data_IF_145794833958
#
_entry.id   IF_145794833958
#
_cell.length_a   1.000
_cell.length_b   1.000
_cell.length_c   1.000
_cell.angle_alpha   90.00
_cell.angle_beta   90.00
_cell.angle_gamma   90.00
#
_symmetry.space_group_name_H-M   'P 1'
#
loop_
_entity.id
_entity.type
_entity.pdbx_description
1 polymer ?
#
# COMPACT_ATOMS: atom_id res chain seq x y z
N UNK A 1 34.07 17.12 25.78
CA UNK A 1 33.58 17.97 25.60
C UNK A 1 32.03 16.81 25.92
N UNK A 2 31.70 16.23 26.97
CA UNK A 2 30.43 15.54 27.15
C UNK A 2 29.20 16.21 27.57
N UNK A 3 28.60 16.27 26.36
CA UNK A 3 27.41 16.27 26.19
C UNK A 3 26.45 15.43 26.97
N UNK A 4 26.41 15.52 28.24
CA UNK A 4 25.54 14.63 29.12
C UNK A 4 24.00 15.36 28.83
N UNK A 5 23.44 15.32 27.57
CA UNK A 5 22.14 15.90 27.58
C UNK A 5 21.06 14.35 27.74
N UNK A 6 20.90 14.18 29.27
CA UNK A 6 20.17 13.06 29.74
C UNK A 6 18.72 13.22 29.16
N UNK A 7 18.15 12.18 28.65
CA UNK A 7 16.98 11.57 28.46
C UNK A 7 15.69 12.53 29.08
N UNK A 8 14.82 13.48 28.46
CA UNK A 8 13.75 14.42 29.52
C UNK A 8 13.05 13.62 30.35
N UNK A 9 12.36 14.23 31.28
CA UNK A 9 11.59 13.20 32.58
C UNK A 9 10.64 12.67 31.91
N UNK A 10 10.19 13.16 30.42
CA UNK A 10 8.80 12.87 29.98
C UNK A 10 9.50 12.58 28.40
N UNK A 11 8.81 11.56 27.74
CA UNK A 11 8.83 11.20 26.30
C UNK A 11 8.29 11.78 25.67
N UNK A 12 8.75 12.13 24.51
CA UNK A 12 7.20 12.86 23.65
C UNK A 12 7.36 12.15 22.20
N UNK A 13 6.19 12.15 21.83
CA UNK A 13 5.44 11.10 20.55
C UNK A 13 4.97 12.33 19.77
N UNK A 14 5.88 11.70 18.76
CA UNK A 14 5.20 12.27 17.43
C UNK A 14 4.54 11.34 16.37
N UNK A 15 3.45 11.96 16.17
CA UNK A 15 2.57 10.88 14.94
C UNK A 15 2.45 11.77 13.95
N UNK A 16 3.22 11.03 12.91
CA UNK A 16 3.38 11.79 11.60
C UNK A 16 2.16 11.06 10.58
N UNK A 17 0.96 11.56 10.23
CA UNK A 17 0.39 10.95 9.15
C UNK A 17 0.15 11.56 7.90
N UNK A 18 0.10 10.35 6.60
CA UNK A 18 0.48 10.89 5.50
C UNK A 18 2.09 10.72 5.64
N UNK A 19 2.81 10.69 6.49
CA UNK A 19 4.21 11.06 6.27
C UNK A 19 4.99 11.54 5.21
N UNK A 20 4.90 10.43 3.84
CA UNK A 20 5.78 11.27 2.83
C UNK A 20 4.95 12.32 1.77
N UNK A 21 3.81 12.90 2.44
CA UNK A 21 3.40 14.17 1.67
C UNK A 21 3.81 15.23 2.00
N UNK A 22 4.07 14.76 3.50
CA UNK A 22 4.62 16.22 4.23
C UNK A 22 6.35 16.98 3.69
N UNK A 23 6.57 15.98 2.85
CA UNK A 23 8.18 16.34 2.30
C UNK A 23 8.89 15.83 3.21
N UNK A 24 10.05 15.98 2.52
CA UNK A 24 11.45 15.75 3.12
C UNK A 24 11.66 16.76 4.46
N UNK A 25 12.05 15.75 5.54
CA UNK A 25 12.32 15.95 6.80
C UNK A 25 14.05 15.51 7.30
N UNK A 26 14.44 16.43 6.70
CA UNK A 26 15.98 16.02 6.95
C UNK A 26 16.21 15.71 8.28
N UNK A 27 16.12 16.69 9.25
CA UNK A 27 16.36 16.55 10.89
C UNK A 27 15.99 15.01 11.69
N UNK A 28 14.65 14.83 10.91
CA UNK A 28 14.33 13.39 11.42
C UNK A 28 15.09 11.97 10.62
N UNK A 29 15.34 12.55 9.17
CA UNK A 29 17.01 11.29 8.65
C UNK A 29 17.97 11.44 8.67
N UNK A 30 18.23 12.72 9.70
CA UNK A 30 19.74 12.49 10.20
C UNK A 30 19.43 11.90 11.61
N UNK A 31 18.60 11.63 12.44
CA UNK A 31 18.62 11.41 13.60
C UNK A 31 17.91 10.31 13.99
N UNK A 32 16.82 9.45 12.96
CA UNK A 32 16.24 8.41 13.50
C UNK A 32 16.78 7.50 14.12
N UNK A 33 18.13 7.06 13.78
CA UNK A 33 18.50 6.06 15.08
C UNK A 33 19.13 5.89 16.15
N UNK A 34 18.57 7.97 16.43
CA UNK A 34 19.12 8.27 18.42
C UNK A 34 18.24 8.69 18.99
N UNK A 35 16.89 9.05 18.09
CA UNK A 35 15.74 10.06 18.65
C UNK A 35 15.52 9.35 19.65
N UNK A 36 15.48 7.73 19.96
CA UNK A 36 15.03 7.07 20.98
C UNK A 36 15.71 7.69 22.43
N UNK A 37 16.70 7.92 22.38
CA UNK A 37 17.92 8.38 23.05
C UNK A 37 17.52 9.36 23.97
N UNK A 38 17.06 10.32 23.32
CA UNK A 38 16.56 11.45 23.75
C UNK A 38 14.81 11.72 23.87
N UNK A 39 13.84 10.32 24.31
CA UNK A 39 12.88 10.77 24.74
C UNK A 39 12.36 10.73 23.56
N UNK A 40 12.07 10.92 22.17
CA UNK A 40 11.15 11.18 21.58
C UNK A 40 11.38 9.51 20.65
N UNK A 41 9.65 9.28 20.29
CA UNK A 41 9.12 8.58 19.82
C UNK A 41 8.12 8.89 18.29
N UNK A 42 8.58 8.13 17.25
CA UNK A 42 7.68 8.18 15.88
C UNK A 42 7.13 7.08 15.53
N UNK A 43 5.72 7.95 15.26
CA UNK A 43 4.33 7.16 14.46
C UNK A 43 4.35 7.41 13.25
N UNK A 44 4.72 6.75 12.59
CA UNK A 44 4.76 7.22 10.85
C UNK A 44 3.80 6.44 10.53
N UNK A 45 2.32 7.12 9.87
CA UNK A 45 1.75 6.51 9.01
C UNK A 45 2.05 6.64 7.54
N UNK A 46 2.45 5.39 6.37
CA UNK A 46 2.36 5.37 5.69
C UNK A 46 1.68 4.34 4.77
N UNK A 47 0.99 5.48 4.06
CA UNK A 47 0.02 4.48 3.04
C UNK A 47 0.68 4.06 1.69
N UNK A 48 1.89 4.51 1.23
CA UNK A 48 2.43 3.89 -0.14
C UNK A 48 4.14 4.37 0.06
N UNK A 49 4.65 3.41 0.01
CA UNK A 49 6.24 3.31 0.23
C UNK A 49 6.73 3.68 -1.22
N UNK A 50 6.23 3.64 -2.02
CA UNK A 50 7.07 4.38 -3.21
C UNK A 50 7.09 5.79 -3.08
N UNK A 51 6.18 6.07 -2.52
CA UNK A 51 6.08 8.02 -2.22
C UNK A 51 7.23 7.98 -1.07
N UNK A 52 7.35 7.11 -0.08
CA UNK A 52 8.24 7.60 0.79
C UNK A 52 9.73 6.97 0.05
N UNK A 53 9.97 5.92 -0.90
CA UNK A 53 11.14 6.32 -1.34
C UNK A 53 11.54 7.01 -2.69
N UNK A 54 10.70 7.48 -3.04
CA UNK A 54 10.96 8.97 -3.81
C UNK A 54 11.13 9.84 -2.75
N UNK A 55 10.62 10.19 -1.65
CA UNK A 55 10.69 11.74 -0.90
C UNK A 55 11.81 11.74 -0.34
N UNK A 56 12.53 10.50 0.31
CA UNK A 56 13.16 9.98 1.53
C UNK A 56 14.71 9.11 0.60
N UNK A 57 15.50 9.35 0.93
CA UNK A 57 16.51 8.59 0.39
C UNK A 57 16.47 7.14 1.38
N UNK A 58 17.16 7.58 2.68
CA UNK A 58 17.36 6.70 3.50
C UNK A 58 16.09 5.96 4.18
N UNK A 59 14.53 5.85 2.83
CA UNK A 59 13.39 4.92 3.57
C UNK A 59 13.94 3.72 3.91
N UNK A 60 14.78 3.15 3.85
CA UNK A 60 15.04 1.42 4.00
C UNK A 60 15.16 1.71 5.81
N UNK A 61 16.33 2.70 6.03
CA UNK A 61 16.50 3.29 7.56
C UNK A 61 15.73 3.17 7.86
N UNK A 62 13.80 4.44 7.92
CA UNK A 62 13.32 4.28 8.24
C UNK A 62 12.43 3.19 8.65
N UNK A 63 11.83 1.86 7.45
CA UNK A 63 12.22 1.10 8.19
C UNK A 63 12.60 -0.26 9.15
N UNK A 64 13.89 0.14 8.75
CA UNK A 64 15.00 -0.88 9.79
C UNK A 64 15.07 -0.21 10.98
N UNK A 65 14.25 1.56 11.53
CA UNK A 65 14.74 1.42 12.82
C UNK A 65 13.22 1.32 13.45
N UNK A 66 12.14 1.05 12.85
CA UNK A 66 11.08 0.85 13.20
C UNK A 66 11.18 -0.32 14.31
N UNK A 67 10.57 -0.10 15.50
CA UNK A 67 10.68 -1.26 16.51
C UNK A 67 9.01 -2.20 16.31
N UNK A 68 8.27 -1.31 15.67
CA UNK A 68 7.06 -2.22 15.43
C UNK A 68 6.55 -1.56 14.05
N UNK A 69 6.19 -2.75 12.83
CA UNK A 69 5.72 -2.45 11.69
C UNK A 69 4.23 -2.90 11.58
N UNK A 70 3.22 -2.45 11.46
CA UNK A 70 1.97 -2.51 11.04
C UNK A 70 1.11 -2.45 9.88
N UNK A 71 0.45 -3.62 9.47
CA UNK A 71 -0.43 -3.64 8.43
C UNK A 71 -1.99 -4.46 8.58
N UNK A 72 -2.74 -3.25 7.72
CA UNK A 72 -3.73 -4.02 8.09
C UNK A 72 -4.40 -5.28 7.64
N UNK A 73 -4.64 -6.48 8.16
CA UNK A 73 -4.63 -8.19 8.10
C UNK A 73 -5.24 -8.80 6.89
N UNK A 74 -6.34 -8.08 5.99
CA UNK A 74 -6.62 -7.77 4.70
C UNK A 74 -5.86 -7.63 3.91
N UNK A 75 -4.26 -6.65 3.61
CA UNK A 75 -3.98 -6.10 2.67
C UNK A 75 -2.47 -7.16 2.91
N UNK A 76 -2.45 -7.40 4.48
CA UNK A 76 -1.49 -8.92 4.47
C UNK A 76 -1.56 -9.97 3.55
N UNK A 77 -2.77 -10.09 3.65
CA UNK A 77 -3.17 -11.72 2.95
C UNK A 77 -3.56 -11.35 1.67
N UNK A 78 -3.59 -10.17 1.15
CA UNK A 78 -3.66 -10.18 -0.57
C UNK A 78 -2.16 -9.83 -0.90
N UNK A 79 -1.38 -9.18 0.38
CA UNK A 79 -0.07 -8.86 -0.14
C UNK A 79 0.97 -10.39 -0.23
N UNK A 80 0.30 -11.23 0.57
CA UNK A 80 1.43 -12.84 0.64
C UNK A 80 0.66 -13.33 -0.31
N UNK A 81 -0.62 -13.53 -0.78
CA UNK A 81 -1.16 -14.13 -1.88
C UNK A 81 -0.68 -13.63 -3.14
N UNK A 82 -0.51 -12.37 -3.05
CA UNK A 82 0.06 -11.97 -4.66
C UNK A 82 1.53 -12.41 -4.62
N UNK A 83 1.80 -11.82 -3.85
CA UNK A 83 3.80 -12.29 -3.24
C UNK A 83 4.11 -13.98 -3.85
N UNK A 84 2.96 -14.57 -3.18
CA UNK A 84 3.44 -16.18 -3.62
C UNK A 84 3.18 -16.56 -5.19
N UNK A 85 2.28 -16.35 -5.61
CA UNK A 85 1.66 -16.00 -7.13
C UNK A 85 2.10 -15.21 -8.24
N UNK A 86 2.39 -14.02 -7.87
CA UNK A 86 2.50 -12.79 -8.31
C UNK A 86 3.66 -11.88 -8.32
N UNK A 87 4.70 -12.53 -8.02
CA UNK A 87 6.15 -11.89 -7.68
C UNK A 87 6.75 -10.89 -8.33
N UNK A 88 6.69 -10.91 -9.18
CA UNK A 88 7.66 -10.11 -10.35
C UNK A 88 6.04 -9.60 -11.60
N UNK A 89 5.53 -10.16 -11.79
CA UNK A 89 4.29 -9.93 -12.87
C UNK A 89 3.39 -8.14 -12.66
N UNK A 90 3.00 -7.90 -13.43
CA UNK A 90 2.05 -6.54 -13.25
C UNK A 90 1.18 -7.25 -12.23
N UNK A 91 0.79 -6.39 -11.56
CA UNK A 91 -0.89 -6.55 -11.35
C UNK A 91 -1.67 -5.31 -10.67
N UNK A 92 -2.78 -5.27 -10.65
CA UNK A 92 -3.74 -3.73 -10.42
C UNK A 92 -4.29 -4.11 -8.76
N UNK A 93 -4.30 -3.77 -8.08
CA UNK A 93 -4.83 -3.46 -6.86
C UNK A 93 -6.19 -2.04 -6.64
N UNK A 94 -6.58 -1.89 -5.57
CA UNK A 94 -7.02 -1.23 -5.17
C UNK A 94 -6.44 -0.72 -3.11
N UNK A 95 -5.47 -1.76 -2.54
CA UNK A 95 -4.61 -1.36 -1.92
C UNK A 95 -3.30 -1.73 -1.68
N UNK A 96 -2.54 -0.95 -1.85
CA UNK A 96 -0.77 -1.06 -2.07
C UNK A 96 -0.09 -0.98 -0.85
N UNK A 97 -0.40 -0.64 -0.04
CA UNK A 97 0.86 -0.84 1.33
C UNK A 97 1.18 -2.01 1.44
N UNK A 98 0.91 -3.14 2.49
CA UNK A 98 1.30 -4.55 2.27
C UNK A 98 1.71 -4.55 1.33
N UNK A 99 0.91 -4.63 -0.24
CA UNK A 99 1.46 -5.33 -1.16
C UNK A 99 2.41 -4.75 -1.58
N UNK A 100 2.80 -3.14 -1.94
CA UNK A 100 4.24 -3.19 -2.46
C UNK A 100 5.09 -2.96 -1.34
N UNK A 101 4.58 -3.58 -0.09
CA UNK A 101 5.82 -3.91 1.34
C UNK A 101 6.45 -5.44 0.62
N UNK A 102 5.64 -6.32 0.48
CA UNK A 102 6.14 -7.68 0.26
C UNK A 102 6.47 -7.90 -1.01
N UNK A 103 6.17 -7.14 -2.22
CA UNK A 103 6.29 -7.95 -3.78
C UNK A 103 7.08 -6.50 -4.23
N UNK A 104 8.25 -6.98 -5.40
CA UNK A 104 9.12 -6.11 -6.27
C UNK A 104 8.22 -6.22 -7.88
N UNK A 105 7.16 -6.69 -8.11
CA UNK A 105 6.67 -6.51 -9.64
C UNK A 105 5.89 -5.10 -9.42
N UNK A 106 5.43 -4.95 -10.88
CA UNK A 106 5.07 -3.73 -11.15
C UNK A 106 3.41 -3.93 -10.28
N UNK A 107 2.88 -2.49 -9.87
CA UNK A 107 1.45 -2.34 -9.42
C UNK A 107 1.11 -1.12 -9.80
N UNK A 108 -0.29 -1.14 -10.79
CA UNK A 108 -1.35 -0.20 -10.51
C UNK A 108 -2.02 -0.23 -9.46
N UNK A 109 -2.27 0.70 -9.04
CA UNK A 109 -2.98 1.43 -8.10
C UNK A 109 -4.44 2.08 -8.80
N UNK A 110 -5.75 1.46 -8.28
CA UNK A 110 -6.95 2.04 -9.42
C UNK A 110 -8.00 2.75 -8.78
N UNK A 111 -7.05 3.19 -7.54
CA UNK A 111 -7.68 4.07 -6.71
C UNK A 111 -6.92 5.60 -7.30
N UNK A 112 -5.71 5.73 -7.78
CA UNK A 112 -4.65 6.20 -8.42
C UNK A 112 -3.84 7.24 -6.98
N UNK A 113 -4.13 6.71 -5.93
CA UNK A 113 -3.29 7.32 -5.05
C UNK A 113 -2.05 6.92 -4.75
N UNK A 114 -1.35 5.77 -5.67
CA UNK A 114 0.42 5.98 -6.10
C UNK A 114 0.23 5.73 -7.50
N UNK A 115 -0.73 6.16 -8.51
CA UNK A 115 -0.90 5.82 -9.74
C UNK A 115 -1.29 7.05 -10.48
N UNK A 116 -0.72 8.25 -10.89
CA UNK A 116 -0.66 9.18 -11.10
C UNK A 116 -1.76 9.54 -12.84
N UNK A 117 -1.30 8.31 -13.53
CA UNK A 117 -2.32 8.40 -14.71
C UNK A 117 -3.86 7.89 -14.15
N UNK A 118 -3.72 7.15 -13.27
CA UNK A 118 -5.38 7.22 -12.65
C UNK A 118 -5.83 8.27 -12.04
N UNK A 119 -5.07 8.77 -11.38
CA UNK A 119 -5.46 10.03 -10.63
C UNK A 119 -5.99 11.15 -11.83
N UNK A 120 -5.44 11.42 -12.59
CA UNK A 120 -5.76 12.52 -13.42
C UNK A 120 -6.94 12.15 -13.94
N UNK A 121 -6.97 10.77 -14.69
CA UNK A 121 -8.51 10.42 -14.92
C UNK A 121 -9.79 10.36 -14.02
N UNK A 122 -9.45 10.36 -12.84
CA UNK A 122 -10.48 10.51 -11.71
C UNK A 122 -9.96 11.49 -11.51
N UNK A 123 -9.73 12.60 -11.84
CA UNK A 123 -9.90 14.15 -11.81
C UNK A 123 -8.94 14.64 -10.36
N UNK A 124 -8.75 13.34 -10.11
CA UNK A 124 -8.41 13.71 -8.36
C UNK A 124 -8.48 13.42 -7.51
N UNK A 125 -9.88 13.06 -7.77
CA UNK A 125 -11.04 12.50 -6.74
C UNK A 125 -11.13 11.12 -6.22
N UNK A 126 -10.76 10.77 -5.53
CA UNK A 126 -10.82 9.04 -5.19
C UNK A 126 -12.37 8.17 -5.26
N UNK A 127 -13.10 9.15 -4.72
CA UNK A 127 -14.43 8.53 -4.88
C UNK A 127 -15.35 8.23 -6.42
N UNK A 128 -14.98 9.54 -7.55
CA UNK A 128 -14.93 9.64 -8.42
C UNK A 128 -14.82 7.75 -9.54
N UNK A 129 -15.46 7.06 -9.69
CA UNK A 129 -15.88 6.04 -10.46
C UNK A 129 -14.89 5.60 -11.47
N UNK A 130 -13.62 5.07 -11.93
CA UNK A 130 -13.08 4.67 -13.38
C UNK A 130 -14.38 4.00 -13.99
N UNK A 131 -14.54 4.45 -15.54
CA UNK A 131 -15.44 3.55 -16.27
C UNK A 131 -14.65 1.98 -16.40
N UNK A 132 -15.37 1.00 -17.12
CA UNK A 132 -14.83 -0.16 -17.29
C UNK A 132 -13.70 0.10 -18.03
N UNK A 133 -14.30 0.81 -19.69
CA UNK A 133 -13.25 0.87 -20.30
C UNK A 133 -11.26 1.14 -19.76
N UNK A 134 -11.74 2.21 -18.77
CA UNK A 134 -10.11 3.04 -18.32
C UNK A 134 -9.97 1.83 -17.30
N UNK A 135 -10.86 1.35 -16.60
CA UNK A 135 -10.03 0.13 -15.62
C UNK A 135 -9.56 -1.20 -16.73
N UNK A 136 -9.99 -1.28 -17.66
CA UNK A 136 -9.52 -2.09 -18.83
C UNK A 136 -8.09 -1.97 -19.22
N UNK A 137 -8.18 -0.71 -19.33
CA UNK A 137 -6.83 0.09 -20.03
C UNK A 137 -5.72 0.06 -19.27
N UNK A 138 -5.91 0.74 -18.04
CA UNK A 138 -5.25 0.89 -16.84
C UNK A 138 -4.01 -0.58 -15.84
N UNK A 139 -5.57 -1.57 -16.03
CA UNK A 139 -5.04 -3.39 -16.29
C UNK A 139 -4.35 -3.64 -17.33
N UNK A 140 -4.17 -2.86 -18.21
CA UNK A 140 -3.26 -3.89 -19.21
C UNK A 140 -1.99 -4.27 -19.32
N UNK A 141 -1.50 -5.48 -19.06
CA UNK A 141 -0.53 -6.19 -19.01
C UNK A 141 -0.65 -6.86 -17.65
N UNK A 142 -1.71 -6.43 -16.72
CA UNK A 142 -1.60 -7.10 -15.35
C UNK A 142 -2.14 -8.59 -15.41
N UNK A 143 -1.38 -9.09 -14.76
CA UNK A 143 -2.19 -10.97 -14.53
C UNK A 143 -3.04 -10.77 -13.93
N UNK A 144 -3.24 -10.29 -12.46
CA UNK A 144 -4.45 -10.01 -11.56
C UNK A 144 -5.04 -9.04 -10.92
N UNK A 145 -6.38 -8.60 -11.02
CA UNK A 145 -6.98 -7.43 -10.04
C UNK A 145 -7.14 -8.41 -8.98
N UNK A 146 -6.70 -7.63 -7.61
CA UNK A 146 -7.11 -7.40 -6.20
C UNK A 146 -8.19 -6.54 -5.92
N UNK A 147 -9.48 -6.49 -5.91
CA UNK A 147 -10.13 -5.41 -5.31
C UNK A 147 -10.74 -5.61 -4.50
N UNK A 148 -11.70 -4.68 -3.80
CA UNK A 148 -13.14 -4.08 -3.21
C UNK A 148 -13.93 -4.09 -4.31
N UNK A 149 -14.64 -5.34 -4.59
CA UNK A 149 -15.32 -4.85 -5.73
C UNK A 149 -16.49 -4.16 -5.87
N UNK A 150 -17.20 -3.86 -4.67
CA UNK A 150 -18.56 -2.67 -4.17
C UNK A 150 -17.65 -1.42 -4.09
N UNK A 151 -16.40 -0.80 -4.39
CA UNK A 151 -16.15 0.26 -4.71
C UNK A 151 -15.92 0.18 -6.53
N UNK A 152 -16.45 -0.38 -7.25
CA UNK A 152 -16.12 -1.16 -8.47
C UNK A 152 -16.90 -1.38 -9.04
N UNK A 153 -18.36 -1.25 -8.52
CA UNK A 153 -19.84 -1.83 -9.11
C UNK A 153 -20.04 -0.95 -10.14
N UNK A 154 -20.20 -2.00 -11.32
CA UNK A 154 -19.95 -1.20 -13.00
C UNK A 154 -18.99 -0.97 -13.50
N UNK A 155 -17.73 -0.79 -12.95
CA UNK A 155 -16.40 -0.39 -13.65
C UNK A 155 -15.75 -2.09 -13.90
N UNK A 156 -16.21 -3.65 -13.50
CA UNK A 156 -15.45 -4.01 -13.61
C UNK A 156 -15.13 -4.88 -14.84
N UNK A 157 -14.48 -5.18 -16.08
CA UNK A 157 -14.86 -5.44 -16.81
C UNK A 157 -15.38 -6.73 -17.24
N UNK A 158 -16.28 -6.83 -17.80
CA UNK A 158 -16.57 -7.98 -18.27
C UNK A 158 -15.88 -9.16 -18.89
N UNK A 159 -14.43 -8.60 -19.60
CA UNK A 159 -14.02 -9.53 -19.96
C UNK A 159 -12.83 -10.38 -18.55
N UNK A 160 -12.82 -9.87 -17.21
CA UNK A 160 -12.09 -10.16 -16.13
C UNK A 160 -13.28 -11.70 -15.77
N UNK A 161 -12.20 -12.50 -15.30
CA UNK A 161 -13.09 -13.91 -14.86
C UNK A 161 -12.47 -13.58 -13.42
N UNK A 162 -13.57 -13.65 -12.63
CA UNK A 162 -13.38 -13.93 -11.04
C UNK A 162 -13.06 -15.48 -10.66
N UNK A 163 -11.84 -15.37 -10.09
CA UNK A 163 -11.09 -16.42 -9.75
C UNK A 163 -11.23 -16.77 -8.55
N UNK A 164 -11.41 -15.79 -7.46
CA UNK A 164 -11.26 -16.13 -6.19
C UNK A 164 -12.20 -15.00 -5.71
N UNK A 165 -12.69 -14.99 -3.69
CA UNK A 165 -13.24 -14.05 -3.18
C UNK A 165 -12.41 -14.47 -1.73
N UNK A 166 -11.69 -13.80 -1.19
CA UNK A 166 -11.71 -13.66 0.28
C UNK A 166 -12.45 -12.53 1.38
N UNK A 167 -12.85 -13.31 2.16
CA UNK A 167 -13.81 -12.86 3.37
C UNK A 167 -12.94 -12.25 4.58
N UNK A 168 -12.88 -10.99 4.85
CA UNK A 168 -12.10 -10.72 6.05
C UNK A 168 -12.79 -10.90 7.21
N UNK A 169 -12.44 -11.59 8.38
CA UNK A 169 -13.26 -12.39 9.23
C UNK A 169 -13.01 -10.99 10.15
N UNK A 170 -13.79 -10.42 10.72
CA UNK A 170 -14.08 -9.03 11.73
C UNK A 170 -13.37 -7.87 10.72
N UNK A 171 -14.43 -7.35 9.64
CA UNK A 171 -13.70 -6.18 9.40
C UNK A 171 -13.54 -5.16 10.26
N UNK A 172 -12.57 -4.57 10.69
CA UNK A 172 -12.43 -3.29 11.67
C UNK A 172 -12.08 -2.58 11.01
N UNK A 173 -11.03 -2.47 10.32
CA UNK A 173 -10.64 -1.18 9.45
C UNK A 173 -10.60 -1.70 7.82
N UNK A 174 -11.26 -2.73 7.21
CA UNK A 174 -11.04 -2.40 5.87
C UNK A 174 -12.43 -1.54 5.42
N UNK A 175 -12.65 -0.88 4.08
CA UNK A 175 -14.00 -0.60 3.24
C UNK A 175 -15.06 -1.80 3.40
N UNK A 176 -14.50 -2.96 2.81
CA UNK A 176 -15.20 -3.94 2.70
C UNK A 176 -14.80 -5.22 3.35
N UNK A 177 -16.00 -6.29 3.72
CA UNK A 177 -15.39 -7.02 4.43
C UNK A 177 -15.06 -8.25 3.28
N UNK A 178 -14.66 -8.19 2.28
CA UNK A 178 -13.92 -9.12 1.56
C UNK A 178 -13.28 -8.51 0.01
N UNK A 179 -12.35 -9.07 -0.43
CA UNK A 179 -11.77 -9.15 -1.54
C UNK A 179 -11.84 -9.82 -2.94
N UNK A 180 -12.01 -9.68 -3.73
CA UNK A 180 -12.18 -10.04 -5.07
C UNK A 180 -11.08 -10.06 -5.74
N UNK A 181 -10.23 -11.20 -6.32
CA UNK A 181 -9.19 -11.12 -7.04
C UNK A 181 -10.14 -11.88 -8.86
N UNK A 182 -9.86 -11.39 -9.73
CA UNK A 182 -10.01 -11.25 -10.97
C UNK A 182 -8.57 -11.29 -12.02
N UNK A 183 -8.89 -12.59 -12.75
CA UNK A 183 -7.64 -13.06 -13.69
C UNK A 183 -8.11 -12.07 -15.10
N UNK A 184 -7.25 -10.61 -15.36
CA UNK A 184 -7.41 -9.87 -16.03
C UNK A 184 -6.85 -10.53 -17.66
N UNK A 185 -5.73 -11.40 -17.60
CA UNK A 185 -5.47 -12.56 -18.34
C UNK A 185 -5.41 -13.92 -18.47
N UNK A 186 -5.59 -14.15 -19.55
CA UNK A 186 -6.04 -16.02 -19.35
C UNK A 186 -4.75 -16.76 -18.55
N UNK A 187 -3.73 -16.24 -18.07
CA UNK A 187 -2.52 -16.92 -17.63
C UNK A 187 -2.61 -16.82 -16.12
N UNK A 188 -3.25 -16.22 -15.78
CA UNK A 188 -3.99 -16.14 -14.41
C UNK A 188 -4.98 -17.04 -13.47
N UNK A 189 -5.36 -17.73 -14.86
CA UNK A 189 -6.44 -18.68 -14.19
C UNK A 189 -5.93 -20.05 -13.37
N UNK A 190 -6.05 -20.06 -12.19
CA UNK A 190 -5.76 -21.26 -11.14
C UNK A 190 -4.39 -21.01 -10.70
N UNK A 191 -3.59 -19.45 -10.91
CA UNK A 191 -2.38 -18.99 -10.39
C UNK A 191 -2.95 -18.23 -8.85
N UNK A 192 -4.49 -17.82 -8.21
CA UNK A 192 -4.86 -17.22 -7.40
C UNK A 192 -4.53 -18.53 -6.29
N UNK A 193 -4.17 -18.93 -5.36
CA UNK A 193 -3.95 -19.83 -4.36
C UNK A 193 -5.18 -19.70 -3.91
N UNK A 194 -5.98 -20.72 -3.44
CA UNK A 194 -7.48 -20.74 -2.23
C UNK A 194 -6.72 -20.94 -0.88
N UNK A 195 -6.39 -19.49 -0.50
CA UNK A 195 -6.35 -19.28 0.79
C UNK A 195 -7.63 -19.21 1.84
#
# INVERSE_FOLDING_TARGET
MHLAHGRPESDVLLLLDEFPKLGRFAAIEDSISILRGYGVRLWLLVQDLNQLQRVHPIWRTFLASATLQAFGRQQMQTARMLAASFAYEPVAVNDIGAVAYLRDGPMIDLLGLASNDVARAKGFDIDEPLSSAQMAAFADGAEVAAIYEDGFVGAVPKAWTRVGRFVVGACTSCAFPYVSYFATRGTARGRVAKY
#
